data_IF_212627849888
#
_entry.id   IF_212627849888
#
_cell.length_a   1.000
_cell.length_b   1.000
_cell.length_c   1.000
_cell.angle_alpha   90.00
_cell.angle_beta   90.00
_cell.angle_gamma   90.00
#
_symmetry.space_group_name_H-M   'P 1'
#
loop_
_entity.id
_entity.type
_entity.pdbx_description
1 polymer ?
#
# COMPACT_ATOMS: atom_id res chain seq x y z
N UNK A 1 4.84 6.52 -38.89
CA UNK A 1 5.71 5.38 -39.49
C UNK A 1 6.43 6.02 -38.70
N UNK A 2 7.11 5.48 -37.40
CA UNK A 2 8.63 6.27 -37.04
C UNK A 2 9.45 4.89 -36.76
N UNK A 3 10.41 4.92 -37.55
CA UNK A 3 11.89 4.29 -37.26
C UNK A 3 12.52 3.56 -36.22
N UNK A 4 12.23 2.61 -35.69
CA UNK A 4 12.69 1.82 -34.20
C UNK A 4 14.39 1.73 -35.13
N UNK A 5 15.56 2.20 -34.75
CA UNK A 5 16.76 1.60 -34.88
C UNK A 5 16.87 0.60 -33.55
N UNK A 6 17.55 -0.57 -33.62
CA UNK A 6 18.29 -1.75 -32.67
C UNK A 6 19.82 -0.67 -32.43
N UNK A 7 19.64 -0.62 -31.15
CA UNK A 7 21.29 -0.43 -30.90
C UNK A 7 21.64 -2.42 -29.96
N UNK A 8 22.41 -2.81 -30.71
CA UNK A 8 22.94 -3.89 -30.70
C UNK A 8 23.97 -3.60 -29.56
N UNK A 9 23.88 -4.31 -28.31
CA UNK A 9 24.87 -4.81 -27.42
C UNK A 9 25.74 -5.40 -28.24
N UNK A 10 27.04 -5.61 -28.18
CA UNK A 10 27.92 -6.71 -28.77
C UNK A 10 28.20 -7.35 -27.48
N UNK A 11 28.60 -8.85 -28.47
CA UNK A 11 28.56 -10.28 -27.04
C UNK A 11 29.97 -9.72 -26.22
N UNK A 12 29.93 -10.19 -25.59
CA UNK A 12 31.18 -10.32 -24.49
C UNK A 12 31.03 -11.58 -23.18
N UNK A 13 31.55 -12.64 -24.22
CA UNK A 13 31.25 -13.91 -23.16
C UNK A 13 32.75 -13.45 -21.91
N UNK A 14 32.30 -13.61 -20.85
CA UNK A 14 32.54 -14.31 -19.43
C UNK A 14 31.57 -14.47 -18.81
N UNK A 15 32.01 -16.05 -18.41
CA UNK A 15 31.68 -16.52 -16.85
C UNK A 15 30.59 -16.14 -15.48
N UNK A 16 30.01 -16.46 -15.94
CA UNK A 16 29.92 -16.66 -13.98
C UNK A 16 27.91 -16.28 -13.62
N UNK A 17 26.64 -17.15 -13.69
CA UNK A 17 25.62 -17.38 -12.90
C UNK A 17 24.81 -16.22 -13.40
N UNK A 18 23.75 -16.79 -14.22
CA UNK A 18 22.61 -15.58 -14.47
C UNK A 18 21.91 -15.70 -13.05
N UNK A 19 21.52 -14.54 -12.99
CA UNK A 19 20.71 -13.76 -11.71
C UNK A 19 19.69 -13.26 -12.62
N UNK A 20 18.57 -14.28 -12.54
CA UNK A 20 17.21 -13.51 -13.42
C UNK A 20 16.40 -13.06 -12.39
N UNK A 21 16.96 -11.17 -12.39
CA UNK A 21 16.46 -10.69 -11.98
C UNK A 21 15.38 -9.89 -13.05
N UNK A 22 13.88 -10.22 -12.84
CA UNK A 22 12.89 -9.78 -13.67
C UNK A 22 12.13 -8.37 -13.16
N UNK A 23 13.21 -7.72 -13.26
CA UNK A 23 12.81 -6.16 -12.86
C UNK A 23 11.71 -6.08 -14.18
N UNK A 24 10.32 -6.14 -13.60
CA UNK A 24 9.26 -5.81 -14.28
C UNK A 24 8.93 -4.37 -14.35
N UNK A 25 9.15 -3.74 -15.04
CA UNK A 25 8.95 -2.37 -15.60
C UNK A 25 7.98 -1.68 -14.69
N UNK A 26 8.41 -1.03 -13.70
CA UNK A 26 7.05 0.46 -13.31
C UNK A 26 6.71 1.20 -14.62
N UNK A 27 5.04 0.63 -14.82
CA UNK A 27 4.82 1.21 -15.56
C UNK A 27 3.06 1.71 -15.52
N UNK A 28 2.98 2.46 -14.78
CA UNK A 28 1.68 3.42 -15.02
C UNK A 28 0.49 2.77 -13.93
N UNK A 29 0.18 3.41 -12.74
CA UNK A 29 -1.34 3.23 -12.53
C UNK A 29 -1.17 5.19 -11.80
N UNK A 30 -2.18 5.62 -13.06
CA UNK A 30 -2.41 6.80 -13.32
C UNK A 30 -4.08 6.76 -12.22
N UNK A 31 -3.65 7.08 -11.05
CA UNK A 31 -5.36 6.92 -10.44
C UNK A 31 -5.81 8.38 -10.78
N UNK A 32 -6.60 8.17 -11.54
CA UNK A 32 -7.77 9.69 -11.70
C UNK A 32 -8.20 9.82 -10.64
N UNK A 33 -8.02 11.34 -9.70
CA UNK A 33 -7.77 11.47 -8.50
C UNK A 33 -9.73 12.39 -8.80
N UNK A 34 -10.42 11.77 -8.48
CA UNK A 34 -12.10 12.11 -8.49
C UNK A 34 -12.16 11.99 -7.09
N UNK A 35 -12.82 13.24 -5.71
CA UNK A 35 -12.51 12.96 -4.14
C UNK A 35 -13.56 12.35 -3.90
N UNK A 36 -13.79 11.61 -3.16
CA UNK A 36 -15.23 11.51 -2.13
C UNK A 36 -14.81 10.00 -1.33
N UNK A 37 -14.69 9.97 0.16
CA UNK A 37 -14.91 8.98 1.24
C UNK A 37 -13.40 8.31 1.37
N UNK A 38 -13.11 8.36 2.86
CA UNK A 38 -11.91 7.60 3.30
C UNK A 38 -12.48 6.69 3.93
N UNK A 39 -12.57 5.41 2.53
CA UNK A 39 -12.74 3.96 2.25
C UNK A 39 -11.43 3.50 2.34
N UNK A 40 -11.07 2.36 3.56
CA UNK A 40 -10.20 1.34 3.67
C UNK A 40 -10.99 0.67 3.20
N UNK A 41 -11.07 0.43 1.45
CA UNK A 41 -11.46 -0.53 0.81
C UNK A 41 -10.38 -1.23 0.67
N UNK A 42 -9.98 -2.68 0.87
CA UNK A 42 -9.06 -3.84 0.79
C UNK A 42 -9.12 -3.83 -0.91
N UNK A 43 -7.82 -3.89 -1.29
CA UNK A 43 -7.68 -4.66 -2.52
C UNK A 43 -8.09 -5.62 -3.41
N UNK A 44 -8.19 -5.24 -4.98
CA UNK A 44 -8.60 -7.19 -5.01
C UNK A 44 -8.02 -7.78 -5.26
N UNK A 45 -6.42 -7.39 -4.82
CA UNK A 45 -5.21 -8.31 -4.78
C UNK A 45 -5.49 -8.76 -3.07
N UNK A 46 -5.64 -10.08 -2.95
CA UNK A 46 -5.60 -10.46 -1.56
C UNK A 46 -4.32 -10.33 -0.46
N UNK A 47 -4.43 -10.01 0.36
CA UNK A 47 -3.32 -8.93 1.22
C UNK A 47 -3.68 -9.85 2.96
N UNK A 48 -2.28 -9.94 3.57
CA UNK A 48 -2.15 -11.17 5.12
C UNK A 48 -2.59 -9.75 6.12
N UNK A 49 -3.63 -10.61 7.02
CA UNK A 49 -3.53 -9.89 8.09
C UNK A 49 -3.06 -10.06 9.35
N UNK A 50 -2.29 -9.47 9.76
CA UNK A 50 -1.28 -10.01 10.94
C UNK A 50 -1.72 -9.98 12.67
N UNK A 51 -1.74 -11.01 13.14
CA UNK A 51 -2.30 -10.83 14.96
C UNK A 51 -3.34 -10.68 14.80
N UNK A 52 -4.32 -11.25 13.79
CA UNK A 52 -5.91 -11.95 13.81
C UNK A 52 -5.59 -13.45 13.36
N UNK A 53 -6.48 -14.16 14.79
CA UNK A 53 -7.18 -15.40 14.96
C UNK A 53 -8.43 -15.61 14.11
N UNK A 54 -8.97 -17.15 13.35
CA UNK A 54 -9.66 -17.23 13.00
C UNK A 54 -10.77 -17.67 13.77
N UNK A 55 -11.83 -17.08 14.14
CA UNK A 55 -13.17 -17.45 14.45
C UNK A 55 -13.05 -19.20 14.61
N UNK A 56 -12.75 -19.93 13.45
CA UNK A 56 -13.19 -21.11 13.05
C UNK A 56 -12.24 -22.19 13.89
N UNK A 57 -11.11 -21.99 13.29
CA UNK A 57 -10.01 -22.90 13.63
C UNK A 57 -8.95 -22.41 14.67
N UNK A 58 -9.29 -21.28 15.48
CA UNK A 58 -7.94 -20.75 16.17
C UNK A 58 -7.05 -20.34 16.08
N UNK A 59 -6.91 -20.79 14.49
CA UNK A 59 -4.78 -20.76 14.22
C UNK A 59 -5.06 -18.71 14.39
N UNK A 60 -4.02 -18.57 14.42
CA UNK A 60 -3.07 -17.06 14.58
C UNK A 60 -2.67 -16.88 13.20
N UNK A 61 -2.70 -15.62 12.24
CA UNK A 61 -1.78 -15.46 11.30
C UNK A 61 -2.26 -16.66 10.08
N UNK A 62 -3.59 -16.18 9.72
CA UNK A 62 -4.25 -17.41 8.46
C UNK A 62 -5.21 -16.37 7.52
N UNK A 63 -5.23 -15.13 8.09
CA UNK A 63 -6.67 -14.29 7.14
C UNK A 63 -6.01 -13.67 6.16
N UNK A 64 -6.46 -13.48 5.23
CA UNK A 64 -6.19 -13.07 3.99
C UNK A 64 -7.64 -12.03 3.45
N UNK A 65 -7.43 -10.60 3.94
CA UNK A 65 -8.22 -9.88 3.39
C UNK A 65 -8.32 -9.27 1.95
N UNK A 66 -9.65 -9.00 1.23
CA UNK A 66 -9.76 -8.71 -0.32
C UNK A 66 -10.81 -8.04 -0.35
N UNK A 67 -10.90 -7.16 -1.87
CA UNK A 67 -12.34 -6.14 -1.68
C UNK A 67 -13.15 -7.23 -3.24
N UNK A 68 -14.32 -7.35 -3.31
CA UNK A 68 -14.81 -7.62 -4.57
C UNK A 68 -15.75 -6.84 -4.97
N UNK A 69 -15.88 -6.03 -6.28
CA UNK A 69 -17.38 -5.59 -6.14
C UNK A 69 -17.64 -4.41 -4.84
N UNK A 70 -16.64 -4.07 -4.30
CA UNK A 70 -16.64 -2.83 -3.33
C UNK A 70 -16.98 -3.38 -1.80
N UNK A 71 -17.24 -4.82 -2.17
CA UNK A 71 -17.35 -5.62 -0.67
C UNK A 71 -16.37 -5.92 -0.06
N UNK A 72 -16.01 -6.08 1.12
CA UNK A 72 -14.70 -6.32 1.75
C UNK A 72 -14.89 -8.25 2.34
N UNK A 73 -13.80 -8.66 2.17
CA UNK A 73 -13.95 -9.88 2.87
C UNK A 73 -12.67 -9.98 3.31
N UNK A 74 -12.92 -11.25 4.09
CA UNK A 74 -11.74 -12.14 5.09
C UNK A 74 -11.63 -13.72 4.54
N UNK A 75 -10.70 -14.07 4.40
CA UNK A 75 -11.11 -15.70 3.87
C UNK A 75 -9.71 -16.43 4.70
N UNK A 76 -9.57 -17.48 5.42
CA UNK A 76 -8.95 -18.14 6.28
C UNK A 76 -8.19 -18.77 5.22
N UNK A 77 -6.58 -19.26 5.24
CA UNK A 77 -6.31 -20.49 4.48
C UNK A 77 -6.42 -21.65 4.51
N UNK A 78 -6.12 -21.93 6.19
CA UNK A 78 -5.90 -22.92 6.69
C UNK A 78 -7.62 -24.19 6.99
N UNK A 79 -8.85 -22.75 6.85
CA UNK A 79 -9.86 -23.86 6.98
C UNK A 79 -10.87 -23.64 5.99
N UNK A 80 -10.84 -22.67 5.40
CA UNK A 80 -11.70 -22.34 3.79
C UNK A 80 -12.71 -21.09 4.42
N UNK A 81 -12.79 -20.50 6.12
CA UNK A 81 -13.71 -19.68 6.12
C UNK A 81 -13.50 -18.21 5.35
N UNK A 82 -14.81 -17.95 5.37
CA UNK A 82 -14.88 -16.83 4.52
C UNK A 82 -16.27 -16.16 5.25
N UNK A 83 -15.22 -14.75 5.27
CA UNK A 83 -16.53 -13.76 6.10
C UNK A 83 -16.83 -12.41 5.64
N UNK A 84 -17.81 -11.40 5.27
CA UNK A 84 -17.97 -9.85 5.40
C UNK A 84 -17.73 -9.03 5.80
N UNK A 85 -16.56 -8.17 5.95
CA UNK A 85 -16.19 -6.74 6.45
C UNK A 85 -17.46 -6.05 6.67
N UNK A 86 -18.18 -5.87 7.29
CA UNK A 86 -19.23 -4.39 7.18
C UNK A 86 -18.28 -3.32 8.33
N UNK A 87 -17.38 -2.21 7.91
CA UNK A 87 -16.77 -1.66 7.94
C UNK A 87 -17.87 -0.15 8.04
N UNK A 88 -19.03 -0.04 8.94
CA UNK A 88 -19.95 1.07 8.43
C UNK A 88 -19.18 2.63 9.14
N UNK A 89 -18.39 2.72 9.84
CA UNK A 89 -17.90 3.75 10.67
C UNK A 89 -16.62 4.60 10.06
N UNK A 90 -16.70 5.89 9.39
CA UNK A 90 -16.04 6.57 9.13
C UNK A 90 -15.24 6.75 10.11
N UNK A 91 -13.49 7.05 9.63
CA UNK A 91 -12.43 6.78 10.70
C UNK A 91 -12.65 8.40 11.33
N UNK A 92 -12.86 7.98 12.54
CA UNK A 92 -13.22 9.69 13.79
C UNK A 92 -12.09 10.13 13.77
N UNK A 93 -11.11 11.14 13.19
CA UNK A 93 -10.34 11.54 13.92
C UNK A 93 -10.20 11.92 15.81
N UNK A 94 -9.28 11.53 16.08
CA UNK A 94 -9.23 11.21 17.34
C UNK A 94 -8.50 12.77 17.95
N UNK A 95 -8.91 13.59 19.04
CA UNK A 95 -8.12 14.77 18.97
C UNK A 95 -7.27 14.34 20.08
N UNK A 96 -5.87 14.15 19.56
CA UNK A 96 -4.56 13.83 20.06
C UNK A 96 -3.91 15.26 20.18
N UNK A 97 -2.82 14.99 20.97
CA UNK A 97 -2.14 16.15 21.41
C UNK A 97 -1.76 16.71 20.46
N UNK A 98 -1.29 16.11 19.21
CA UNK A 98 -0.39 16.44 18.04
C UNK A 98 -1.55 17.06 17.00
N UNK A 99 -2.74 16.37 17.29
CA UNK A 99 -3.67 17.37 16.17
C UNK A 99 -4.35 18.35 16.48
N UNK A 100 -3.37 19.58 15.99
CA UNK A 100 -3.69 20.75 16.63
C UNK A 100 -4.66 21.23 14.88
N UNK A 101 -5.53 21.55 14.54
CA UNK A 101 -5.97 22.54 13.22
C UNK A 101 -4.63 23.57 13.38
N UNK A 102 -3.99 23.90 12.27
CA UNK A 102 -3.16 24.66 11.69
C UNK A 102 -3.63 26.32 11.84
N UNK A 103 -3.56 26.78 13.03
CA UNK A 103 -3.95 27.98 13.12
C UNK A 103 -3.18 28.76 12.46
N UNK A 104 -3.25 29.36 11.17
CA UNK A 104 -2.54 30.54 10.76
C UNK A 104 -1.92 31.50 11.77
N UNK A 105 -1.44 31.42 12.26
CA UNK A 105 -0.20 32.28 12.87
C UNK A 105 0.93 32.64 11.65
N UNK A 106 0.25 33.98 11.46
CA UNK A 106 1.28 34.74 10.52
C UNK A 106 2.62 35.18 10.86
N UNK A 107 3.28 34.25 11.78
CA UNK A 107 4.67 34.58 12.27
C UNK A 107 5.36 33.61 11.72
N UNK A 108 6.28 34.43 10.43
CA UNK A 108 7.17 34.38 9.92
C UNK A 108 8.25 32.72 10.71
N UNK A 109 8.26 32.36 9.61
CA UNK A 109 9.28 31.00 10.42
C UNK A 109 10.81 31.09 10.16
N UNK A 110 11.29 32.06 11.23
CA UNK A 110 12.82 32.30 11.29
C UNK A 110 13.86 31.50 11.79
N UNK A 111 14.18 30.87 11.11
CA UNK A 111 15.36 29.61 11.23
C UNK A 111 16.56 30.15 12.26
N UNK A 112 16.24 29.33 13.24
CA UNK A 112 17.06 29.26 14.75
C UNK A 112 18.54 28.65 13.87
N UNK A 113 19.31 29.72 14.43
CA UNK A 113 20.92 29.63 13.99
C UNK A 113 21.48 28.86 15.51
N UNK A 114 21.84 27.44 15.56
CA UNK A 114 22.32 27.19 16.45
C UNK A 114 23.71 27.27 16.62
N UNK A 115 24.25 28.14 17.84
CA UNK A 115 26.09 28.78 17.74
C UNK A 115 26.64 27.08 18.53
N UNK A 116 27.55 27.09 17.48
CA UNK A 116 28.24 25.94 18.18
C UNK A 116 29.63 26.28 18.37
N UNK A 117 29.81 26.19 20.21
CA UNK A 117 30.68 26.61 20.96
C UNK A 117 32.08 25.89 20.77
#
# INVERSE_FOLDING_TARGET
>A
MGLCKPFFPALGLHHGVYVYFSLYDCSGAESNNQGGGFQLAFSTKKRFIAGVVCPKCSVMDRLVGFSVGGVDFRECISCGFIDQLRIMSPPRVLKTRVNKTPVKSDEEERPLHLLDD
#
